data_IF_036982612202
#
_entry.id   IF_036982612202
#
_cell.length_a   1.000
_cell.length_b   1.000
_cell.length_c   1.000
_cell.angle_alpha   90.00
_cell.angle_beta   90.00
_cell.angle_gamma   90.00
#
_symmetry.space_group_name_H-M   'P 1'
#
loop_
_entity.id
_entity.type
_entity.pdbx_description
1 polymer ?
#
# COMPACT_ATOMS: atom_id res chain seq x y z
N UNK A 1 -54.42 51.59 -45.07
CA UNK A 1 -53.08 51.70 -44.18
C UNK A 1 -53.43 50.67 -43.09
N UNK A 2 -52.67 49.94 -43.45
CA UNK A 2 -52.01 48.43 -42.76
C UNK A 2 -50.88 48.96 -41.71
N UNK A 3 -50.99 48.64 -40.60
CA UNK A 3 -50.46 48.77 -39.50
C UNK A 3 -48.63 48.00 -40.19
N UNK A 4 -47.68 48.39 -39.46
CA UNK A 4 -46.36 48.26 -40.11
C UNK A 4 -45.96 46.18 -38.90
N UNK A 5 -45.45 45.81 -39.85
CA UNK A 5 -44.87 44.07 -39.27
C UNK A 5 -43.75 44.77 -38.18
N UNK A 6 -43.81 43.96 -37.17
CA UNK A 6 -42.81 44.43 -35.87
C UNK A 6 -42.14 42.85 -35.87
N UNK A 7 -40.91 42.97 -36.21
CA UNK A 7 -39.70 42.30 -36.51
C UNK A 7 -39.50 41.86 -35.07
N UNK A 8 -39.75 40.55 -34.46
CA UNK A 8 -39.39 39.81 -33.72
C UNK A 8 -37.90 39.69 -33.88
N UNK A 9 -37.01 39.59 -32.77
CA UNK A 9 -35.34 39.32 -32.50
C UNK A 9 -35.74 37.60 -32.45
N UNK A 10 -35.63 36.61 -33.75
CA UNK A 10 -35.12 35.28 -33.31
C UNK A 10 -34.07 35.87 -31.99
N UNK A 11 -33.70 34.98 -30.55
CA UNK A 11 -32.79 34.70 -30.14
C UNK A 11 -32.43 33.15 -30.15
N UNK A 12 -31.62 33.33 -30.81
CA UNK A 12 -30.60 32.05 -31.12
C UNK A 12 -30.31 31.46 -30.31
N UNK A 13 -30.90 30.60 -29.30
CA UNK A 13 -30.31 29.70 -28.72
C UNK A 13 -29.23 29.15 -29.15
N UNK A 14 -27.78 29.39 -29.21
CA UNK A 14 -26.44 28.90 -29.23
C UNK A 14 -26.77 27.50 -28.23
N UNK A 15 -27.40 26.78 -28.85
CA UNK A 15 -26.89 24.80 -28.15
C UNK A 15 -25.58 24.87 -28.52
N UNK A 16 -24.75 25.05 -27.32
CA UNK A 16 -23.48 25.07 -27.43
C UNK A 16 -23.87 23.61 -27.53
N UNK A 17 -23.20 22.65 -28.35
CA UNK A 17 -22.54 21.06 -27.98
C UNK A 17 -21.87 20.90 -27.22
N UNK A 18 -22.34 20.66 -25.89
CA UNK A 18 -21.32 20.22 -25.04
C UNK A 18 -21.27 18.78 -25.62
N UNK A 19 -20.05 18.66 -25.98
CA UNK A 19 -19.40 17.19 -26.05
C UNK A 19 -18.80 16.97 -25.03
N UNK A 20 -20.43 16.08 -24.07
CA UNK A 20 -19.57 15.06 -23.33
C UNK A 20 -18.71 14.32 -23.41
N UNK A 21 -17.55 14.59 -23.59
CA UNK A 21 -16.62 13.26 -23.14
C UNK A 21 -17.42 12.04 -22.26
N UNK A 22 -17.22 10.96 -22.84
CA UNK A 22 -18.11 9.60 -22.00
C UNK A 22 -16.66 9.75 -20.40
N UNK A 23 -16.95 10.09 -19.92
CA UNK A 23 -16.00 10.28 -18.76
C UNK A 23 -15.64 8.69 -18.20
N UNK A 24 -14.85 8.15 -18.56
CA UNK A 24 -14.06 6.97 -18.50
C UNK A 24 -14.06 6.39 -17.07
N UNK A 25 -14.67 5.69 -16.49
CA UNK A 25 -15.12 5.16 -15.37
C UNK A 25 -14.17 3.72 -14.78
N UNK A 26 -12.99 4.50 -13.91
CA UNK A 26 -11.82 3.20 -13.45
C UNK A 26 -12.27 2.57 -12.58
N UNK A 27 -12.46 1.52 -12.23
CA UNK A 27 -12.60 0.35 -11.29
C UNK A 27 -10.94 0.46 -10.59
N UNK A 28 -10.75 0.65 -9.63
CA UNK A 28 -9.31 1.27 -9.06
C UNK A 28 -8.82 -0.07 -7.98
N UNK A 29 -10.11 -0.42 -7.35
CA UNK A 29 -10.11 -1.90 -6.31
C UNK A 29 -11.09 -2.78 -6.91
N UNK A 30 -10.37 -3.69 -6.75
CA UNK A 30 -11.73 -4.92 -6.55
C UNK A 30 -11.56 -6.25 -5.89
N UNK A 31 -11.86 -6.08 -4.91
CA UNK A 31 -11.85 -6.89 -3.75
C UNK A 31 -12.98 -7.29 -3.43
N UNK A 32 -13.27 -8.64 -3.98
CA UNK A 32 -14.07 -10.06 -3.26
C UNK A 32 -14.45 -10.34 -1.51
N UNK A 33 -15.49 -10.82 -1.56
CA UNK A 33 -15.76 -11.11 -0.14
C UNK A 33 -14.39 -12.15 0.43
N UNK A 34 -13.96 -13.09 -0.04
CA UNK A 34 -12.65 -13.97 -0.23
C UNK A 34 -11.38 -13.03 0.00
N UNK A 35 -11.26 -12.01 -0.93
CA UNK A 35 -10.05 -10.85 -0.28
C UNK A 35 -10.11 -10.15 0.87
N UNK A 36 -11.46 -9.64 0.97
CA UNK A 36 -11.48 -8.87 2.31
C UNK A 36 -12.66 -9.57 3.45
N UNK A 37 -12.35 -11.17 4.07
CA UNK A 37 -13.24 -11.75 4.81
C UNK A 37 -13.78 -10.34 6.11
N UNK A 38 -14.83 -9.92 6.50
CA UNK A 38 -15.28 -9.34 7.77
C UNK A 38 -16.30 -8.27 7.19
N UNK A 39 -15.56 -7.69 5.73
CA UNK A 39 -16.51 -6.51 5.84
C UNK A 39 -17.90 -6.86 5.34
N UNK A 40 -18.47 -5.90 5.22
CA UNK A 40 -20.22 -5.74 4.81
C UNK A 40 -20.23 -5.50 3.60
N UNK A 41 -21.25 -6.19 2.74
CA UNK A 41 -21.41 -6.39 1.55
C UNK A 41 -21.58 -4.45 0.88
N UNK A 42 -22.67 -3.70 2.26
CA UNK A 42 -22.21 -2.51 1.26
C UNK A 42 -20.91 -2.06 1.36
N UNK A 43 -20.07 -1.84 2.54
CA UNK A 43 -18.63 -1.32 2.36
C UNK A 43 -17.81 -2.11 1.34
N UNK A 44 -17.87 -3.09 0.78
CA UNK A 44 -17.55 -3.31 -0.49
C UNK A 44 -17.67 -3.29 -2.03
N UNK A 45 -19.01 -2.89 -1.67
CA UNK A 45 -19.90 -2.25 -3.14
C UNK A 45 -19.02 -0.73 -3.67
N UNK A 46 -19.44 -0.18 -2.34
CA UNK A 46 -18.54 1.25 -2.13
C UNK A 46 -16.97 0.93 -2.77
N UNK A 47 -16.12 0.13 -1.90
CA UNK A 47 -14.87 0.22 -2.37
C UNK A 47 -14.34 0.11 -3.78
N UNK A 48 -15.56 -1.12 -4.41
CA UNK A 48 -15.26 -1.74 -5.76
C UNK A 48 -16.11 -0.28 -7.01
N UNK A 49 -16.44 0.59 -6.12
CA UNK A 49 -17.30 1.73 -7.30
C UNK A 49 -16.33 2.25 -8.18
N UNK A 50 -16.59 2.28 -9.37
CA UNK A 50 -15.98 2.59 -10.22
C UNK A 50 -15.90 4.37 -10.17
N UNK A 51 -14.38 5.07 -9.68
CA UNK A 51 -14.57 6.80 -10.12
C UNK A 51 -14.48 7.25 -11.29
N UNK A 52 -14.78 8.28 -11.64
CA UNK A 52 -15.13 8.81 -12.63
C UNK A 52 -13.94 9.64 -13.28
N UNK A 53 -12.66 8.76 -13.57
CA UNK A 53 -11.63 8.92 -13.72
C UNK A 53 -10.60 8.40 -14.84
N UNK A 54 -9.87 8.81 -15.64
CA UNK A 54 -9.49 8.00 -16.75
C UNK A 54 -8.19 6.75 -16.49
N UNK A 55 -8.45 5.70 -17.04
CA UNK A 55 -8.30 4.63 -16.99
C UNK A 55 -6.60 4.58 -16.47
N UNK A 56 -5.54 5.54 -17.64
CA UNK A 56 -4.42 5.85 -17.16
C UNK A 56 -4.08 5.77 -15.70
N UNK A 57 -4.86 6.37 -14.76
CA UNK A 57 -4.56 6.78 -13.44
C UNK A 57 -4.76 5.22 -12.63
N UNK A 58 -5.30 4.34 -12.85
CA UNK A 58 -4.74 3.14 -12.48
C UNK A 58 -3.09 2.88 -12.50
N UNK A 59 -2.36 2.73 -13.09
CA UNK A 59 -0.82 2.49 -13.27
C UNK A 59 -0.11 3.76 -12.50
N UNK A 60 -1.28 4.99 -12.38
CA UNK A 60 -0.20 5.97 -12.00
C UNK A 60 -0.59 5.62 -10.15
N UNK A 61 -1.35 5.64 -9.86
CA UNK A 61 -1.67 5.13 -8.40
C UNK A 61 -0.79 3.29 -7.94
N UNK A 62 -0.89 2.53 -8.87
CA UNK A 62 0.23 1.30 -8.28
C UNK A 62 1.38 1.57 -7.82
N UNK A 63 2.15 3.07 -8.29
CA UNK A 63 3.15 2.93 -8.13
C UNK A 63 3.85 3.55 -5.92
N UNK A 64 2.72 3.81 -5.15
CA UNK A 64 3.05 3.85 -4.25
C UNK A 64 2.87 5.35 -3.16
N UNK A 65 3.12 5.62 -2.79
CA UNK A 65 3.11 7.36 -1.86
C UNK A 65 4.34 7.05 -1.81
N UNK A 66 5.52 6.92 -1.82
CA UNK A 66 7.18 7.09 -1.31
C UNK A 66 7.41 6.92 -2.61
N UNK A 67 7.24 7.19 -3.74
CA UNK A 67 8.26 7.87 -5.04
C UNK A 67 7.50 8.39 -5.88
N UNK A 68 8.02 9.30 -6.02
CA UNK A 68 7.68 10.15 -7.24
C UNK A 68 8.14 9.90 -8.43
N UNK A 69 7.18 9.72 -9.13
CA UNK A 69 7.19 9.47 -10.76
C UNK A 69 6.76 10.60 -11.42
N UNK A 70 7.47 11.21 -12.70
CA UNK A 70 7.13 11.68 -13.51
C UNK A 70 6.55 11.36 -15.21
N UNK A 71 5.39 11.89 -15.12
CA UNK A 71 4.46 11.43 -16.42
C UNK A 71 4.81 12.80 -17.34
N UNK A 72 4.52 12.07 -18.73
CA UNK A 72 4.38 13.16 -19.91
C UNK A 72 3.06 13.70 -19.87
N UNK A 73 2.80 14.87 -20.85
CA UNK A 73 1.78 16.07 -20.36
C UNK A 73 0.24 15.42 -20.82
N UNK A 74 0.01 14.07 -21.90
CA UNK A 74 -0.78 13.48 -22.55
C UNK A 74 -1.44 12.83 -21.02
N UNK A 75 -0.39 11.74 -20.57
CA UNK A 75 -0.78 11.00 -19.53
C UNK A 75 -0.91 12.02 -18.32
N UNK A 76 -1.04 12.82 -18.32
CA UNK A 76 -1.12 14.05 -16.94
C UNK A 76 -2.43 14.82 -17.22
N UNK A 77 -2.55 15.20 -18.63
CA UNK A 77 -3.97 16.12 -19.06
C UNK A 77 -5.32 14.80 -18.97
N UNK A 78 -4.39 13.29 -18.88
CA UNK A 78 -6.16 12.64 -19.16
C UNK A 78 -6.72 12.30 -17.83
N UNK A 79 -6.29 12.34 -16.56
CA UNK A 79 -6.65 12.13 -15.01
C UNK A 79 -6.30 13.10 -14.12
N UNK A 80 -5.58 14.50 -14.31
CA UNK A 80 -5.40 15.37 -13.91
C UNK A 80 -6.93 16.43 -13.94
N UNK A 81 -7.96 16.29 -13.48
CA UNK A 81 -8.88 17.00 -14.05
C UNK A 81 -9.52 17.00 -13.11
N UNK A 82 -10.67 18.23 -12.92
CA UNK A 82 -11.56 18.79 -11.77
C UNK A 82 -12.56 17.55 -11.45
N UNK A 83 -13.36 16.93 -12.90
CA UNK A 83 -13.84 15.64 -12.32
C UNK A 83 -12.70 14.60 -11.80
N UNK A 84 -12.10 14.46 -12.15
CA UNK A 84 -11.44 12.80 -11.41
C UNK A 84 -10.71 13.52 -10.52
N UNK A 85 -10.61 14.31 -9.97
CA UNK A 85 -10.37 14.97 -8.23
C UNK A 85 -11.71 14.91 -7.68
N UNK A 86 -12.75 15.12 -7.77
CA UNK A 86 -14.38 15.24 -7.59
C UNK A 86 -14.41 13.91 -7.34
N UNK A 87 -14.71 13.37 -8.41
CA UNK A 87 -14.46 11.19 -8.10
C UNK A 87 -13.60 10.92 -7.43
N UNK A 88 -12.67 11.09 -7.41
CA UNK A 88 -11.54 10.51 -5.97
C UNK A 88 -11.71 10.78 -4.64
N UNK A 89 -12.28 11.98 -4.64
CA UNK A 89 -12.25 12.88 -3.11
C UNK A 89 -13.92 12.12 -2.76
N UNK A 90 -14.61 12.13 -3.36
CA UNK A 90 -16.27 11.98 -3.19
C UNK A 90 -16.25 10.25 -2.51
N UNK A 91 -15.06 9.27 -3.46
CA UNK A 91 -15.03 7.66 -3.77
C UNK A 91 -14.63 7.48 -1.83
N UNK A 92 -13.45 8.59 -1.56
CA UNK A 92 -12.77 8.33 0.04
C UNK A 92 -13.82 8.58 0.89
N UNK A 93 -14.15 9.60 0.83
CA UNK A 93 -15.33 10.12 1.70
C UNK A 93 -16.63 9.39 2.10
N UNK A 94 -17.01 8.66 0.66
CA UNK A 94 -18.08 7.62 0.43
C UNK A 94 -17.76 6.03 1.21
N UNK A 95 -16.28 5.52 0.79
CA UNK A 95 -15.46 4.35 1.72
C UNK A 95 -15.59 4.87 2.96
N UNK A 96 -14.98 6.10 3.15
CA UNK A 96 -15.09 6.47 5.47
C UNK A 96 -15.96 6.57 5.54
N UNK A 97 -17.15 6.76 4.78
CA UNK A 97 -18.99 6.64 5.24
C UNK A 97 -19.39 4.93 5.67
N UNK A 98 -18.96 4.64 4.62
CA UNK A 98 -19.78 2.73 4.02
C UNK A 98 -18.75 1.86 5.37
N UNK A 99 -17.32 2.06 5.19
CA UNK A 99 -16.40 1.18 5.60
C UNK A 99 -15.84 1.80 7.22
N UNK A 100 -16.84 2.75 7.74
CA UNK A 100 -16.43 3.33 8.93
C UNK A 100 -16.40 2.15 10.15
N UNK A 101 -15.04 1.75 10.50
CA UNK A 101 -14.84 1.03 11.60
C UNK A 101 -15.03 -0.25 11.17
N UNK A 102 -14.75 -0.56 10.10
CA UNK A 102 -14.47 -2.26 9.45
C UNK A 102 -13.09 -1.92 9.21
N UNK A 103 -12.37 -3.04 10.04
CA UNK A 103 -11.34 -3.87 9.14
C UNK A 103 -11.57 -5.52 9.04
N UNK A 104 -10.18 -5.40 8.03
CA UNK A 104 -10.12 -6.82 7.84
C UNK A 104 -8.62 -7.23 7.94
N UNK A 105 -8.50 -8.62 8.77
CA UNK A 105 -7.82 -9.05 8.91
C UNK A 105 -6.63 -8.86 8.41
N UNK A 106 -5.44 -8.21 8.49
CA UNK A 106 -3.97 -8.55 7.55
C UNK A 106 -2.81 -9.27 8.29
N UNK A 107 -3.10 -10.03 9.47
CA UNK A 107 -2.41 -11.05 9.95
C UNK A 107 -2.23 -10.49 11.67
N UNK A 108 -2.09 -11.25 12.41
CA UNK A 108 -1.45 -10.93 13.73
C UNK A 108 -1.94 -10.39 14.67
N UNK A 109 -3.61 -10.01 14.87
CA UNK A 109 -4.55 -9.89 15.53
C UNK A 109 -4.48 -8.03 15.07
N UNK A 110 -4.40 -7.68 13.87
CA UNK A 110 -3.99 -6.42 13.28
C UNK A 110 -5.26 -6.47 11.70
N UNK A 111 -6.04 -5.47 12.05
CA UNK A 111 -6.78 -4.95 11.76
C UNK A 111 -6.61 -4.18 10.57
N UNK A 112 -6.97 -3.91 9.30
CA UNK A 112 -6.71 -2.51 7.98
C UNK A 112 -8.16 -2.34 8.37
N UNK A 113 -7.99 -0.71 7.68
CA UNK A 113 -9.19 -0.29 7.29
C UNK A 113 -9.20 -0.22 5.95
N UNK A 114 -9.77 -0.55 4.65
CA UNK A 114 -10.15 -1.00 3.63
C UNK A 114 -10.13 0.57 3.33
N UNK A 115 -10.32 2.01 3.70
CA UNK A 115 -10.28 3.27 3.55
C UNK A 115 -8.24 3.49 3.41
N UNK A 116 -7.66 2.96 3.79
CA UNK A 116 -6.30 3.31 3.98
C UNK A 116 -5.89 3.09 2.35
N UNK A 117 -6.55 2.05 1.70
CA UNK A 117 -6.27 1.90 0.30
C UNK A 117 -6.96 3.13 -0.35
N UNK A 118 -8.38 3.45 -0.56
CA UNK A 118 -8.73 4.56 -0.82
C UNK A 118 -7.95 6.00 -0.40
N UNK A 119 -7.70 5.62 0.13
CA UNK A 119 -6.81 7.10 0.83
C UNK A 119 -5.54 7.65 -0.14
N UNK A 120 -4.75 6.51 0.03
CA UNK A 120 -3.80 6.19 -0.76
C UNK A 120 -3.62 6.38 -2.55
N UNK A 121 -4.89 6.10 -2.59
CA UNK A 121 -5.00 6.35 -4.12
C UNK A 121 -5.69 7.91 -4.36
N UNK A 122 -6.26 8.60 -3.39
CA UNK A 122 -6.54 10.00 -3.31
C UNK A 122 -5.24 10.84 -3.25
N UNK A 123 -4.09 10.68 -2.30
CA UNK A 123 -3.34 10.88 -1.69
C UNK A 123 -2.09 10.82 -3.16
N UNK A 124 -1.85 9.94 -3.82
CA UNK A 124 -1.10 10.11 -5.31
C UNK A 124 -1.63 11.22 -5.88
N UNK A 125 -3.08 10.89 -5.85
CA UNK A 125 -3.20 11.46 -7.14
C UNK A 125 -3.42 13.07 -6.84
N UNK A 126 -3.55 13.92 -5.85
CA UNK A 126 -2.84 14.97 -5.02
C UNK A 126 -1.81 15.38 -5.43
N UNK A 127 -0.67 14.58 -4.77
CA UNK A 127 0.71 14.69 -4.79
C UNK A 127 1.15 15.14 -6.43
N UNK A 128 0.60 13.80 -7.70
CA UNK A 128 0.84 14.17 -8.68
C UNK A 128 0.62 15.57 -9.61
N UNK A 129 -1.00 15.58 -8.91
CA UNK A 129 -1.65 16.64 -9.78
C UNK A 129 -1.35 17.76 -9.50
N UNK A 130 -0.90 18.26 -7.95
CA UNK A 130 -0.73 19.80 -7.75
C UNK A 130 0.06 20.31 -8.59
N UNK A 131 -1.10 22.16 -8.81
CA UNK A 131 -0.26 22.86 -9.74
C UNK A 131 0.09 23.95 -8.74
N UNK A 132 0.76 25.16 -9.83
CA UNK A 132 2.03 25.72 -9.15
C UNK A 132 0.61 26.99 -9.28
N UNK A 133 1.34 28.20 -8.94
CA UNK A 133 0.21 29.45 -8.93
C UNK A 133 -0.12 29.70 -10.48
N UNK A 134 0.80 29.37 -11.64
CA UNK A 134 0.45 29.98 -12.65
C UNK A 134 -0.86 28.60 -13.50
N UNK A 135 -1.17 27.70 -12.54
CA UNK A 135 -2.12 26.89 -13.00
C UNK A 135 -1.49 25.32 -13.77
N UNK A 136 -0.27 25.53 -13.88
CA UNK A 136 0.94 24.51 -14.03
C UNK A 136 0.96 23.05 -13.42
N UNK A 137 1.08 22.04 -14.09
CA UNK A 137 1.31 20.83 -12.97
C UNK A 137 2.80 20.80 -12.41
N UNK A 138 3.04 20.64 -11.28
CA UNK A 138 4.40 20.84 -10.46
C UNK A 138 5.32 19.71 -11.36
N UNK A 139 4.55 18.37 -11.59
CA UNK A 139 4.75 16.87 -12.13
C UNK A 139 5.46 17.34 -13.23
N UNK A 140 4.75 17.84 -14.26
CA UNK A 140 5.67 18.54 -15.43
C UNK A 140 6.83 19.91 -15.42
N UNK A 141 6.32 20.17 -14.43
CA UNK A 141 7.20 21.46 -14.44
C UNK A 141 8.67 21.03 -13.87
N UNK A 142 8.43 20.07 -12.95
CA UNK A 142 9.53 19.94 -12.42
C UNK A 142 10.60 18.86 -12.99
N UNK A 143 9.68 17.93 -13.82
CA UNK A 143 10.44 17.12 -14.99
C UNK A 143 11.31 18.05 -15.99
N UNK A 144 10.74 18.83 -16.76
CA UNK A 144 11.36 19.77 -17.69
C UNK A 144 12.28 20.13 -17.19
N UNK A 145 12.33 20.58 -15.92
CA UNK A 145 13.75 21.62 -15.23
C UNK A 145 14.97 20.50 -15.23
N UNK A 146 14.15 19.24 -14.65
CA UNK A 146 15.12 17.93 -14.10
C UNK A 146 15.59 17.76 -15.32
N UNK A 147 15.39 17.71 -16.59
CA UNK A 147 15.50 17.07 -17.56
C UNK A 147 15.03 15.26 -17.79
N UNK A 148 14.23 14.78 -16.93
CA UNK A 148 14.13 13.71 -17.28
C UNK A 148 13.11 13.71 -18.32
N UNK A 149 13.67 11.87 -18.52
CA UNK A 149 12.77 11.10 -19.50
C UNK A 149 11.65 10.73 -18.73
N UNK A 150 10.18 11.03 -19.01
CA UNK A 150 9.24 10.15 -18.67
C UNK A 150 8.70 8.85 -18.81
N UNK A 151 9.14 8.14 -19.93
CA UNK A 151 9.64 6.75 -20.46
C UNK A 151 10.73 6.56 -19.42
N UNK A 152 11.41 6.50 -19.07
CA UNK A 152 12.79 5.74 -18.57
C UNK A 152 13.21 6.21 -17.01
N UNK A 153 12.46 7.01 -16.51
CA UNK A 153 12.60 7.95 -15.42
C UNK A 153 14.31 8.43 -15.23
N UNK A 154 14.84 8.67 -16.02
CA UNK A 154 16.32 8.83 -16.02
C UNK A 154 16.62 10.55 -16.39
N UNK A 155 17.26 10.83 -15.98
CA UNK A 155 17.84 12.32 -15.81
C UNK A 155 18.84 12.37 -17.53
N UNK A 156 17.92 12.95 -18.69
CA UNK A 156 19.00 13.00 -19.45
C UNK A 156 20.19 14.00 -19.72
N UNK A 157 20.20 15.10 -18.80
CA UNK A 157 20.85 15.95 -18.27
C UNK A 157 21.87 16.36 -17.30
N UNK A 158 22.90 16.84 -17.06
CA UNK A 158 22.82 17.41 -15.53
C UNK A 158 21.65 18.17 -15.33
N UNK A 159 21.02 18.25 -14.05
CA UNK A 159 20.40 19.24 -13.21
C UNK A 159 21.37 20.25 -13.30
N UNK A 160 20.58 21.67 -13.14
CA UNK A 160 21.11 22.46 -12.52
C UNK A 160 21.48 22.37 -10.92
N UNK A 161 22.38 23.45 -10.92
CA UNK A 161 23.03 23.50 -8.95
C UNK A 161 21.64 24.12 -8.67
N UNK A 162 21.45 24.15 -7.42
CA UNK A 162 20.01 24.50 -6.56
C UNK A 162 18.82 23.99 -7.15
N UNK A 163 18.65 22.63 -7.75
CA UNK A 163 17.16 22.04 -8.44
C UNK A 163 16.06 21.99 -7.10
N UNK A 164 17.12 21.81 -6.19
CA UNK A 164 16.10 21.45 -4.49
C UNK A 164 15.37 22.42 -4.47
N UNK A 165 15.81 23.52 -4.78
CA UNK A 165 15.27 24.57 -4.61
C UNK A 165 13.74 25.14 -5.75
N UNK A 166 13.65 24.36 -6.66
CA UNK A 166 12.45 24.31 -7.62
C UNK A 166 11.27 24.18 -7.16
N UNK A 167 10.22 25.73 -7.11
CA UNK A 167 8.91 25.49 -6.64
C UNK A 167 8.19 24.61 -6.83
N UNK A 168 7.92 23.92 -7.99
CA UNK A 168 7.50 23.12 -8.07
C UNK A 168 7.80 21.51 -6.74
N UNK A 169 9.13 21.29 -7.11
CA UNK A 169 9.55 20.34 -6.05
C UNK A 169 9.41 20.33 -4.50
N UNK A 170 9.16 21.90 -4.08
CA UNK A 170 8.95 21.82 -2.71
C UNK A 170 7.41 21.59 -2.51
N UNK A 171 6.70 21.93 -3.55
CA UNK A 171 5.25 22.07 -3.68
C UNK A 171 4.94 20.68 -3.28
N UNK A 172 5.27 20.08 -4.46
CA UNK A 172 4.85 18.25 -4.17
C UNK A 172 5.25 17.93 -3.02
N UNK A 173 6.70 18.13 -2.45
CA UNK A 173 6.85 17.40 -0.87
C UNK A 173 5.74 17.78 0.35
N UNK A 174 5.50 19.37 -0.13
CA UNK A 174 4.78 20.06 1.20
C UNK A 174 3.28 19.53 0.97
N UNK A 175 3.17 19.07 -0.24
CA UNK A 175 1.50 18.47 -0.57
C UNK A 175 1.84 17.21 -0.20
N UNK A 176 2.60 16.32 -0.02
CA UNK A 176 2.72 14.74 0.61
C UNK A 176 2.53 15.12 2.47
N UNK A 177 3.70 15.82 2.66
CA UNK A 177 4.17 16.26 3.86
C UNK A 177 2.50 17.00 4.70
N UNK A 178 1.60 17.47 4.13
CA UNK A 178 0.28 17.48 4.63
C UNK A 178 -1.04 16.66 4.37
N UNK A 179 -0.51 15.67 3.39
CA UNK A 179 -1.63 14.64 3.58
C UNK A 179 -1.22 13.71 4.70
N UNK A 180 -2.58 13.11 5.03
CA UNK A 180 -2.44 11.71 6.60
C UNK A 180 -1.87 10.85 5.91
N UNK A 181 -1.60 10.17 4.97
CA UNK A 181 -0.68 8.64 5.25
C UNK A 181 0.56 9.34 5.02
N UNK A 182 0.76 10.17 4.23
CA UNK A 182 2.41 10.31 3.78
C UNK A 182 2.64 11.51 4.61
N UNK A 183 1.70 11.82 5.56
CA UNK A 183 1.81 12.74 6.71
C UNK A 183 3.44 12.62 7.84
N UNK A 184 4.42 13.20 7.72
CA UNK A 184 5.52 12.25 8.39
C UNK A 184 6.05 13.92 9.32
N UNK A 185 5.53 14.09 11.03
CA UNK A 185 6.25 15.48 11.39
C UNK A 185 7.38 15.11 12.00
N UNK A 186 8.30 14.11 11.59
CA UNK A 186 9.60 14.31 11.98
C UNK A 186 10.50 14.67 10.72
N UNK A 187 9.74 15.40 9.66
CA UNK A 187 10.18 15.56 8.12
C UNK A 187 9.80 17.44 8.15
N UNK A 188 9.21 17.84 9.62
CA UNK A 188 8.83 19.15 9.49
C UNK A 188 9.92 20.01 9.41
N UNK A 189 11.30 19.46 10.30
CA UNK A 189 12.27 20.44 10.22
C UNK A 189 13.34 20.33 9.08
N UNK A 190 13.31 19.22 8.44
CA UNK A 190 14.19 19.19 7.50
C UNK A 190 13.41 20.14 6.49
N UNK A 191 12.18 19.99 6.19
CA UNK A 191 11.44 20.97 5.13
C UNK A 191 11.66 22.18 5.65
N UNK A 192 12.01 22.63 6.20
CA UNK A 192 11.55 24.36 6.87
C UNK A 192 13.07 24.16 6.82
N UNK A 193 14.22 23.54 7.33
CA UNK A 193 15.14 23.96 6.94
C UNK A 193 15.71 24.02 5.28
N UNK A 194 14.95 23.35 4.16
CA UNK A 194 15.20 22.85 2.71
C UNK A 194 14.72 24.57 2.30
N UNK A 195 13.42 25.23 2.69
CA UNK A 195 12.62 25.98 2.10
C UNK A 195 13.82 26.97 2.59
N UNK A 196 14.33 27.22 3.71
CA UNK A 196 15.09 28.39 4.53
C UNK A 196 16.30 28.55 3.20
N UNK A 197 16.76 27.02 3.29
CA UNK A 197 18.23 26.97 2.46
C UNK A 197 17.49 27.86 1.21
N UNK A 198 16.97 27.66 0.45
CA UNK A 198 16.20 27.85 -1.07
C UNK A 198 15.96 29.65 -0.62
N UNK A 199 15.97 30.23 0.47
CA UNK A 199 15.09 31.59 0.26
C UNK A 199 13.79 31.56 0.44
N UNK A 200 12.77 30.47 0.80
CA UNK A 200 11.37 30.41 0.58
C UNK A 200 10.78 30.65 2.31
N UNK A 201 10.36 31.89 2.58
CA UNK A 201 10.00 31.85 3.79
C UNK A 201 8.32 31.73 3.81
N UNK A 202 7.84 31.30 3.24
CA UNK A 202 6.35 31.38 2.57
C UNK A 202 5.60 30.27 2.47
N UNK A 203 6.05 28.98 2.91
CA UNK A 203 5.90 27.93 2.65
C UNK A 203 6.22 26.88 3.64
N UNK A 204 5.08 27.09 4.36
CA UNK A 204 5.11 26.44 5.85
C UNK A 204 4.35 25.65 5.74
N UNK A 205 4.60 24.29 6.70
CA UNK A 205 3.94 22.73 6.50
C UNK A 205 3.22 22.68 8.01
N UNK A 206 2.21 22.39 8.16
CA UNK A 206 1.69 21.75 9.49
C UNK A 206 1.60 19.94 9.59
N UNK A 207 2.52 19.16 9.47
CA UNK A 207 1.83 17.99 8.89
C UNK A 207 0.42 17.60 9.83
N UNK A 208 -0.66 16.80 9.00
CA UNK A 208 -1.72 16.35 10.08
C UNK A 208 -1.07 15.62 10.90
N UNK A 209 -2.08 14.88 11.78
CA UNK A 209 -1.74 13.43 12.46
C UNK A 209 -1.67 12.25 11.74
N UNK A 210 -0.61 11.98 11.70
CA UNK A 210 -0.40 10.51 10.37
C UNK A 210 -1.75 9.27 10.98
N UNK A 211 -2.22 9.05 9.29
CA UNK A 211 -3.52 8.50 9.62
C UNK A 211 -3.34 6.63 9.94
N UNK A 212 -3.52 6.44 10.88
CA UNK A 212 -3.04 4.79 12.06
C UNK A 212 -4.13 4.00 11.29
N UNK A 213 -3.88 3.17 9.87
CA UNK A 213 -5.14 2.51 9.69
C UNK A 213 -5.07 1.37 9.69
N UNK A 214 -4.09 0.97 10.85
CA UNK A 214 -3.73 -0.73 11.59
C UNK A 214 -3.93 -0.64 12.48
N UNK A 215 -5.70 -1.69 13.30
CA UNK A 215 -5.02 -1.45 14.32
C UNK A 215 -5.44 -2.86 14.73
N UNK A 216 -5.29 -2.26 16.35
CA UNK A 216 -5.24 -4.28 16.90
C UNK A 216 -6.39 -4.88 16.66
N UNK A 217 -6.96 -5.60 16.41
CA UNK A 217 -8.38 -6.45 16.08
C UNK A 217 -8.34 -7.03 17.81
N UNK A 218 -9.24 -6.54 18.82
CA UNK A 218 -9.50 -7.29 19.92
C UNK A 218 -10.87 -8.45 19.90
N UNK A 219 -10.57 -9.50 19.40
CA UNK A 219 -11.49 -10.31 19.13
C UNK A 219 -12.99 -10.26 20.23
N UNK A 220 -14.22 -10.31 19.75
CA UNK A 220 -15.11 -9.88 20.36
C UNK A 220 -16.12 -8.49 20.76
N UNK A 221 -16.93 -8.26 20.29
CA UNK A 221 -18.05 -7.29 20.98
C UNK A 221 -17.70 -5.85 20.79
N UNK A 222 -18.62 -5.04 20.28
CA UNK A 222 -19.06 -3.43 20.40
C UNK A 222 -18.03 -3.05 21.65
N UNK A 223 -17.27 -2.23 20.90
CA UNK A 223 -16.80 -1.18 22.12
C UNK A 223 -16.50 -0.18 21.69
N UNK A 224 -17.81 0.70 22.18
CA UNK A 224 -17.45 2.72 22.17
C UNK A 224 -15.92 2.83 22.63
N UNK A 225 -15.77 4.45 21.68
CA UNK A 225 -14.80 4.78 22.31
C UNK A 225 -14.17 5.10 23.52
N UNK A 226 -12.61 5.65 23.81
CA UNK A 226 -12.30 6.73 24.81
C UNK A 226 -11.10 6.90 24.26
N UNK A 227 -10.81 7.88 24.41
CA UNK A 227 -9.25 8.66 23.89
C UNK A 227 -7.74 8.36 23.68
N UNK A 228 -7.25 8.93 22.83
CA UNK A 228 -6.17 8.97 22.29
C UNK A 228 -4.91 9.26 23.51
N UNK A 229 -4.53 8.81 23.69
CA UNK A 229 -2.82 8.86 24.22
C UNK A 229 -1.82 9.42 23.37
N UNK A 230 -1.03 10.06 23.80
CA UNK A 230 0.28 10.31 22.59
C UNK A 230 1.27 9.30 23.08
N UNK A 231 1.93 8.86 22.16
CA UNK A 231 3.06 8.23 22.44
C UNK A 231 4.31 8.67 22.98
N UNK A 232 5.08 8.60 24.08
CA UNK A 232 6.03 8.55 24.26
C UNK A 232 7.03 7.72 24.13
N UNK A 233 8.27 7.56 23.26
CA UNK A 233 8.92 6.82 22.36
C UNK A 233 9.60 6.02 23.64
N UNK A 234 9.26 4.53 23.62
CA UNK A 234 8.99 3.40 24.60
C UNK A 234 9.57 2.49 24.44
N UNK A 235 11.23 1.88 23.84
CA UNK A 235 11.05 0.75 22.73
C UNK A 235 10.48 -0.13 23.28
N UNK A 236 9.25 -0.49 22.75
CA UNK A 236 8.24 -1.80 22.69
C UNK A 236 9.33 -2.92 22.41
N UNK A 237 9.78 -3.43 22.78
CA UNK A 237 11.02 -4.70 22.76
C UNK A 237 12.11 -4.50 23.50
N UNK A 238 13.29 -5.45 23.41
CA UNK A 238 14.64 -5.68 23.65
C UNK A 238 15.16 -4.26 23.36
N UNK A 239 16.21 -3.99 24.06
CA UNK A 239 17.55 -2.93 23.87
C UNK A 239 18.92 -4.02 23.36
N UNK A 240 19.27 -3.42 22.48
CA UNK A 240 20.30 -3.86 21.62
C UNK A 240 21.65 -3.29 22.09
N UNK A 241 23.04 -3.31 23.00
CA UNK A 241 23.63 -2.74 22.75
C UNK A 241 24.83 -3.58 21.70
N UNK A 242 25.56 -2.56 20.46
CA UNK A 242 26.13 -2.18 19.72
C UNK A 242 27.49 -3.27 19.86
N UNK A 243 28.06 -3.62 19.38
CA UNK A 243 29.17 -4.39 20.09
C UNK A 243 30.35 -4.53 18.46
N UNK A 244 31.40 -4.13 19.31
CA UNK A 244 32.81 -4.31 18.48
C UNK A 244 32.23 -5.30 17.10
N UNK A 245 32.86 -4.76 15.85
CA UNK A 245 32.20 -5.27 14.64
C UNK A 245 30.73 -6.03 13.66
N UNK A 246 30.19 -5.35 15.38
CA UNK A 246 28.72 -5.88 14.10
C UNK A 246 28.40 -4.80 13.08
N UNK A 247 27.58 -5.36 12.23
CA UNK A 247 27.30 -4.37 11.17
C UNK A 247 25.52 -4.84 11.18
N UNK A 248 24.96 -4.07 10.20
CA UNK A 248 23.43 -3.86 10.02
C UNK A 248 23.29 -5.09 9.87
N UNK A 249 23.88 -5.84 8.95
CA UNK A 249 23.47 -7.71 8.34
C UNK A 249 23.52 -8.17 9.66
N UNK A 250 24.60 -8.23 10.47
CA UNK A 250 24.96 -9.68 11.38
C UNK A 250 24.00 -9.18 12.46
N UNK A 251 23.26 -7.78 12.92
CA UNK A 251 22.33 -7.19 14.07
C UNK A 251 21.24 -7.66 13.45
N UNK A 252 21.20 -7.47 12.17
CA UNK A 252 19.33 -7.81 11.32
C UNK A 252 19.29 -9.23 11.53
N UNK A 253 20.23 -10.22 10.93
CA UNK A 253 20.21 -11.62 11.32
C UNK A 253 20.08 -12.30 12.51
N UNK A 254 21.05 -11.58 13.97
CA UNK A 254 21.10 -12.52 15.23
C UNK A 254 19.86 -11.81 15.84
N UNK A 255 19.09 -10.92 15.24
CA UNK A 255 18.04 -10.63 15.88
C UNK A 255 16.65 -10.55 15.23
N UNK A 256 16.54 -11.99 14.18
CA UNK A 256 15.68 -12.13 13.32
C UNK A 256 14.99 -10.76 12.66
N UNK A 257 15.47 -9.45 12.07
CA UNK A 257 14.58 -8.90 11.35
C UNK A 257 15.11 -8.46 9.92
N UNK A 258 14.62 -7.82 9.18
CA UNK A 258 14.72 -7.74 7.70
C UNK A 258 15.71 -6.05 8.19
N UNK A 259 16.55 -6.03 7.38
CA UNK A 259 17.01 -4.53 7.21
C UNK A 259 16.89 -2.91 7.49
N UNK A 260 15.57 -3.11 6.74
CA UNK A 260 14.30 -2.31 6.57
C UNK A 260 14.00 -2.21 7.86
N UNK A 261 13.53 -3.44 8.73
CA UNK A 261 12.68 -3.16 9.56
C UNK A 261 13.35 -2.60 11.05
N UNK A 262 14.47 -3.12 11.14
CA UNK A 262 15.68 -2.51 12.01
C UNK A 262 15.96 -1.03 11.75
N UNK A 263 16.10 -0.83 10.56
CA UNK A 263 16.76 0.37 10.53
C UNK A 263 14.93 1.79 10.62
N UNK A 264 13.88 1.10 10.30
CA UNK A 264 12.82 1.89 10.59
C UNK A 264 12.80 1.67 12.11
N UNK A 265 12.98 0.73 12.98
CA UNK A 265 12.75 0.95 14.48
C UNK A 265 13.66 1.74 15.10
N UNK A 266 14.56 2.32 14.93
CA UNK A 266 16.28 2.77 14.67
C UNK A 266 16.31 4.46 14.44
N UNK A 267 15.33 4.60 13.37
CA UNK A 267 16.16 5.90 12.59
C UNK A 267 17.16 6.10 12.02
N UNK A 268 17.42 4.75 11.45
CA UNK A 268 18.46 4.64 10.54
C UNK A 268 18.55 5.16 9.39
N UNK A 269 19.59 5.34 8.32
CA UNK A 269 19.37 5.40 7.00
C UNK A 269 19.36 3.54 5.96
N UNK A 270 18.21 3.92 5.36
CA UNK A 270 17.84 2.76 4.63
C UNK A 270 19.26 1.94 4.03
N UNK A 271 19.41 1.01 3.13
CA UNK A 271 20.74 0.06 2.63
C UNK A 271 21.82 -0.06 3.49
N UNK A 272 21.45 -0.34 4.90
CA UNK A 272 22.42 -0.29 5.62
C UNK A 272 23.33 0.88 5.61
N UNK A 273 23.07 2.24 5.19
CA UNK A 273 24.25 3.41 4.83
C UNK A 273 24.67 3.80 6.29
N UNK A 274 25.61 3.95 6.56
CA UNK A 274 26.62 4.72 7.25
C UNK A 274 25.70 3.93 9.05
N UNK A 275 26.02 2.81 9.06
CA UNK A 275 25.24 2.34 10.12
C UNK A 275 25.89 2.30 11.51
N UNK A 276 25.53 2.66 12.69
CA UNK A 276 26.41 3.04 13.88
C UNK A 276 27.23 2.11 14.00
N UNK A 277 28.51 2.21 14.67
CA UNK A 277 29.35 1.12 15.55
C UNK A 277 29.21 1.18 17.00
N UNK A 278 28.44 2.11 17.66
CA UNK A 278 28.11 2.21 19.22
C UNK A 278 26.96 3.16 19.51
N UNK A 279 26.60 2.72 20.73
CA UNK A 279 25.33 2.76 21.23
C UNK A 279 24.08 2.01 21.17
N UNK A 280 22.72 2.29 21.19
CA UNK A 280 21.65 0.91 21.68
C UNK A 280 20.49 1.52 20.86
N UNK A 281 20.52 0.14 20.11
CA UNK A 281 19.07 -0.45 19.11
C UNK A 281 18.07 -0.24 20.29
N UNK A 282 16.55 -0.14 19.69
CA UNK A 282 15.63 -1.03 19.56
C UNK A 282 15.36 -1.88 18.87
N UNK A 283 14.96 -3.58 19.31
CA UNK A 283 14.69 -4.56 18.73
C UNK A 283 13.31 -4.81 18.97
N UNK A 284 12.19 -3.91 18.59
CA UNK A 284 10.81 -4.55 18.98
C UNK A 284 10.31 -6.20 18.34
N UNK A 285 9.88 -6.72 19.43
CA UNK A 285 9.35 -8.48 19.35
C UNK A 285 8.23 -8.11 17.86
N UNK A 286 7.41 -7.51 18.19
CA UNK A 286 6.31 -6.94 16.98
C UNK A 286 6.70 -6.90 15.58
N UNK A 287 8.44 -6.93 14.91
CA UNK A 287 9.08 -6.41 13.87
C UNK A 287 10.07 -8.30 13.86
N UNK A 288 10.00 -9.15 14.93
CA UNK A 288 10.91 -10.50 15.01
C UNK A 288 10.20 -10.89 14.01
N UNK A 289 11.26 -11.61 12.71
CA UNK A 289 11.18 -12.44 11.58
C UNK A 289 11.70 -13.37 11.76
N UNK A 290 11.63 -14.43 10.41
CA UNK A 290 13.18 -15.36 10.04
C UNK A 290 13.84 -14.48 9.37
N UNK A 291 14.91 -14.35 9.16
CA UNK A 291 15.62 -13.26 8.37
C UNK A 291 16.05 -13.92 6.91
N UNK A 292 16.27 -13.54 5.63
CA UNK A 292 16.47 -14.35 4.90
C UNK A 292 17.53 -12.92 4.00
N UNK A 293 18.93 -13.38 3.71
CA UNK A 293 19.69 -12.67 2.95
C UNK A 293 19.24 -13.09 1.39
N UNK A 294 18.91 -11.94 0.35
CA UNK A 294 18.79 -11.93 -0.77
C UNK A 294 19.89 -12.22 -1.62
N UNK A 295 19.66 -13.27 -2.30
CA UNK A 295 21.17 -13.43 -3.39
C UNK A 295 20.83 -13.17 -4.92
N UNK A 296 21.93 -13.23 -5.82
CA UNK A 296 21.42 -12.31 -6.80
C UNK A 296 20.71 -13.32 -8.27
N UNK A 297 20.75 -14.65 -7.77
CA UNK A 297 19.51 -15.51 -8.58
C UNK A 297 18.18 -15.15 -7.99
N UNK A 298 17.64 -14.79 -6.71
CA UNK A 298 16.79 -15.01 -6.05
C UNK A 298 15.65 -14.11 -7.30
N UNK A 299 14.07 -14.85 -6.61
CA UNK A 299 13.05 -14.52 -7.33
C UNK A 299 11.98 -14.53 -5.78
N UNK A 300 11.30 -13.45 -5.77
CA UNK A 300 10.29 -13.44 -5.10
C UNK A 300 9.49 -15.01 -4.61
N UNK A 301 9.61 -15.14 -6.12
CA UNK A 301 8.70 -17.09 -5.91
C UNK A 301 9.53 -17.91 -5.51
N UNK A 302 10.97 -17.89 -5.79
CA UNK A 302 11.77 -18.90 -5.90
C UNK A 302 12.10 -18.73 -3.76
N UNK A 303 11.99 -17.56 -3.02
CA UNK A 303 12.64 -17.48 -2.38
C UNK A 303 10.78 -17.99 -1.30
N UNK A 304 9.84 -17.42 -1.51
CA UNK A 304 8.32 -18.02 -1.09
C UNK A 304 8.27 -19.53 -1.48
N UNK A 305 8.89 -19.96 -2.07
CA UNK A 305 8.82 -21.71 -2.46
C UNK A 305 9.23 -22.39 -1.22
N UNK A 306 10.88 -21.55 -1.44
CA UNK A 306 11.55 -21.84 -0.08
C UNK A 306 11.22 -22.11 1.49
N UNK A 307 10.23 -21.18 1.55
CA UNK A 307 9.49 -21.27 3.13
C UNK A 307 8.06 -21.95 3.23
N UNK A 308 7.31 -22.38 1.49
CA UNK A 308 5.93 -23.36 1.64
C UNK A 308 5.03 -22.15 2.11
N UNK A 309 5.54 -21.06 1.31
CA UNK A 309 4.58 -19.32 1.30
C UNK A 309 4.38 -19.13 0.09
N UNK A 310 3.64 -17.90 -0.23
CA UNK A 310 3.28 -17.61 -1.36
C UNK A 310 4.22 -16.33 -1.40
N UNK A 311 4.29 -15.88 -2.65
CA UNK A 311 5.28 -14.47 -3.44
C UNK A 311 3.95 -13.62 -2.85
N UNK A 312 3.19 -13.14 -2.62
CA UNK A 312 2.15 -12.16 -2.02
C UNK A 312 2.37 -12.11 -0.72
N UNK A 313 2.24 -12.98 -0.23
CA UNK A 313 2.78 -13.53 1.21
C UNK A 313 4.13 -13.17 1.80
N UNK A 314 5.37 -13.42 0.92
CA UNK A 314 6.61 -12.96 1.21
C UNK A 314 6.44 -11.07 0.50
N UNK A 315 5.87 -10.68 -0.20
CA UNK A 315 6.01 -8.97 -0.33
C UNK A 315 5.45 -9.20 0.90
N UNK A 316 3.76 -8.94 1.51
CA UNK A 316 3.41 -8.50 2.73
C UNK A 316 3.71 -8.22 3.68
N UNK A 317 4.77 -9.61 4.11
CA UNK A 317 6.06 -9.28 5.44
C UNK A 317 7.15 -8.03 4.56
N UNK A 318 7.31 -7.99 3.23
CA UNK A 318 8.70 -7.01 3.21
C UNK A 318 8.35 -6.22 1.76
N UNK A 319 7.24 -5.08 2.33
CA UNK A 319 6.43 -4.19 0.95
C UNK A 319 7.52 -3.52 0.17
N UNK A 320 8.78 -3.04 0.93
CA UNK A 320 9.48 -2.12 0.01
C UNK A 320 10.47 -3.07 -1.45
N UNK A 321 10.20 -4.25 -1.70
CA UNK A 321 10.00 -5.26 -2.88
C UNK A 321 8.86 -4.94 -3.47
N UNK A 322 8.09 -4.10 -3.40
CA UNK A 322 6.91 -3.52 -4.22
C UNK A 322 5.73 -4.86 -4.63
N UNK A 323 4.72 -4.31 -4.50
CA UNK A 323 3.03 -4.77 -4.69
C UNK A 323 3.90 -6.10 -5.89
N UNK A 324 4.30 -5.75 -6.59
CA UNK A 324 4.93 -6.96 -7.82
C UNK A 324 5.95 -7.74 -7.24
N UNK A 325 6.63 -7.64 -6.01
CA UNK A 325 7.98 -8.21 -6.13
C UNK A 325 9.17 -7.54 -6.65
N UNK A 326 9.07 -6.02 -7.64
CA UNK A 326 9.69 -5.54 -8.82
C UNK A 326 10.93 -5.34 -7.89
N UNK A 327 11.27 -5.24 -7.44
CA UNK A 327 12.88 -4.37 -6.34
C UNK A 327 13.56 -5.27 -6.15
N UNK A 328 13.26 -6.78 -5.66
CA UNK A 328 14.09 -7.23 -5.20
C UNK A 328 15.51 -7.61 -5.32
N UNK A 329 16.04 -7.37 -6.66
CA UNK A 329 17.41 -7.14 -6.84
C UNK A 329 18.54 -6.15 -6.63
N UNK A 330 17.20 -5.03 -6.24
CA UNK A 330 17.92 -3.56 -5.24
C UNK A 330 18.10 -4.14 -3.92
N UNK A 331 17.87 -5.29 -3.60
CA UNK A 331 18.03 -5.69 -2.33
C UNK A 331 18.98 -6.93 -2.40
N UNK A 332 19.92 -7.30 -3.06
CA UNK A 332 20.57 -8.67 -3.03
C UNK A 332 21.75 -8.09 -2.25
N UNK A 333 22.42 -8.88 -1.32
CA UNK A 333 22.57 -9.20 -0.08
C UNK A 333 22.15 -8.21 1.23
N UNK A 334 21.26 -7.67 1.27
CA UNK A 334 20.34 -7.20 2.04
C UNK A 334 19.42 -8.35 3.16
N UNK A 335 18.80 -7.97 3.93
CA UNK A 335 18.19 -9.01 4.80
C UNK A 335 16.74 -8.73 4.91
N UNK A 336 15.39 -9.64 4.51
CA UNK A 336 14.36 -9.55 4.53
C UNK A 336 13.46 -10.29 5.02
N UNK A 337 12.07 -11.00 5.49
CA UNK A 337 11.78 -11.12 6.62
C UNK A 337 11.26 -12.04 5.71
N UNK A 338 11.46 -13.88 5.72
CA UNK A 338 10.92 -14.70 5.24
C UNK A 338 9.82 -15.41 6.09
N UNK A 339 9.46 -15.07 7.45
CA UNK A 339 8.34 -15.43 7.55
C UNK A 339 7.74 -14.09 8.38
N UNK A 340 6.43 -14.51 8.78
CA UNK A 340 5.62 -13.03 9.71
C UNK A 340 6.58 -12.75 10.42
N UNK A 341 6.84 -11.17 10.33
CA UNK A 341 7.56 -10.50 11.48
C UNK A 341 6.54 -10.08 12.64
N UNK A 342 6.92 -10.42 13.96
CA UNK A 342 6.17 -10.52 15.09
C UNK A 342 5.40 -12.62 15.48
N UNK A 343 5.79 -13.04 14.69
CA UNK A 343 5.54 -14.60 14.39
C UNK A 343 4.15 -15.19 14.03
N UNK A 344 4.23 -16.61 14.41
CA UNK A 344 2.99 -17.11 14.13
C UNK A 344 1.84 -16.45 15.35
N UNK A 345 0.41 -16.26 14.96
CA UNK A 345 -0.77 -16.09 16.18
C UNK A 345 -0.39 -17.37 17.18
N UNK A 346 -0.67 -17.14 18.01
CA UNK A 346 -0.30 -18.25 19.25
C UNK A 346 -1.74 -17.76 20.20
N UNK A 347 -2.62 -18.67 19.79
CA UNK A 347 -4.14 -18.82 20.55
C UNK A 347 -3.80 -18.72 22.32
N UNK A 348 -4.42 -17.35 22.38
CA UNK A 348 -3.63 -16.84 23.80
C UNK A 348 -4.98 -17.67 24.77
N UNK A 349 -6.18 -18.66 24.15
CA UNK A 349 -6.94 -19.11 24.37
C UNK A 349 -7.01 -20.66 23.85
N UNK A 350 -6.15 -21.46 23.51
CA UNK A 350 -6.38 -22.77 22.98
C UNK A 350 -7.44 -23.33 23.35
N UNK A 351 -8.73 -23.54 22.57
CA UNK A 351 -9.56 -24.35 23.01
C UNK A 351 -9.24 -26.29 23.98
N UNK A 352 -10.27 -26.10 24.45
CA UNK A 352 -9.36 -27.45 25.60
C UNK A 352 -9.58 -28.54 24.63
N UNK A 353 -8.08 -29.03 24.50
CA UNK A 353 -7.92 -30.42 23.66
C UNK A 353 -9.27 -31.50 24.32
N UNK A 354 -9.63 -31.72 22.76
CA UNK A 354 -10.18 -33.11 23.22
C UNK A 354 -9.89 -34.12 23.60
N UNK A 355 -9.63 -34.68 24.74
CA UNK A 355 -9.17 -36.03 25.38
C UNK A 355 -10.02 -36.50 24.94
N UNK A 356 -10.05 -37.95 24.41
CA UNK A 356 -10.02 -39.06 23.83
C UNK A 356 -11.21 -39.23 25.06
N UNK A 357 -12.55 -39.54 24.07
CA UNK A 357 -13.70 -40.05 24.67
C UNK A 357 -13.27 -41.71 24.62
N UNK A 358 -13.33 -42.32 25.66
CA UNK A 358 -13.16 -43.64 25.79
C UNK A 358 -14.64 -44.16 25.43
N UNK A 359 -14.42 -45.53 24.73
CA UNK A 359 -15.43 -45.99 24.18
C UNK A 359 -16.46 -46.38 24.92
N UNK A 360 -17.68 -46.04 25.80
CA UNK A 360 -18.83 -46.99 25.82
C UNK A 360 -19.41 -47.46 24.99
N UNK A 361 -19.72 -49.05 24.81
CA UNK A 361 -20.25 -49.60 24.03
C UNK A 361 -21.36 -50.08 24.46
N UNK A 362 -23.07 -49.38 24.08
CA UNK A 362 -23.96 -50.08 24.53
C UNK A 362 -24.93 -50.24 23.05
N UNK A 363 -24.68 -51.33 22.31
CA UNK A 363 -25.83 -52.56 21.82
C UNK A 363 -27.23 -51.36 21.44
N UNK A 364 -27.01 -51.48 19.68
CA UNK A 364 -28.23 -51.76 19.26
C UNK A 364 -28.12 -52.03 17.74
N UNK A 365 -28.51 -53.62 17.70
CA UNK A 365 -28.55 -53.50 16.19
C UNK A 365 -29.62 -52.90 14.56
N UNK A 366 -28.79 -53.77 13.56
CA UNK A 366 -29.02 -52.49 12.43
C UNK A 366 -30.07 -52.68 11.69
N UNK A 367 -31.15 -51.60 11.42
CA UNK A 367 -31.85 -51.66 9.98
C UNK A 367 -31.09 -50.96 8.89
N UNK A 368 -31.38 -51.63 7.95
CA UNK A 368 -30.58 -51.87 6.41
C UNK A 368 -31.38 -50.89 5.76
N UNK A 369 -30.92 -49.89 4.51
CA UNK A 369 -31.22 -49.60 3.46
C UNK A 369 -30.54 -48.42 2.92
N UNK A 370 -29.46 -48.51 2.21
CA UNK A 370 -29.01 -48.40 0.76
C UNK A 370 -29.30 -47.23 0.19
N UNK A 371 -27.93 -46.42 0.87
CA UNK A 371 -26.94 -46.03 -0.49
C UNK A 371 -27.15 -44.65 -1.28
N UNK A 372 -26.55 -43.75 -1.36
CA UNK A 372 -25.15 -43.97 -2.43
C UNK A 372 -24.22 -42.66 -1.59
N UNK A 373 -22.95 -43.27 -1.93
CA UNK A 373 -21.73 -42.06 -1.72
C UNK A 373 -21.63 -41.82 -2.85
N UNK A 374 -20.54 -40.26 -3.26
CA UNK A 374 -19.43 -40.20 -4.00
C UNK A 374 -18.58 -39.89 -3.64
N UNK A 375 -17.15 -40.51 -3.16
CA UNK A 375 -16.07 -39.80 -2.85
C UNK A 375 -14.88 -39.97 -3.74
N UNK A 376 -14.31 -39.28 -4.45
CA UNK A 376 -12.90 -39.09 -4.36
C UNK A 376 -12.34 -39.85 -4.79
N UNK A 377 -11.81 -39.83 -5.75
CA UNK A 377 -9.87 -39.83 -6.06
C UNK A 377 -9.54 -41.31 -6.58
N UNK A 378 -8.39 -40.61 -7.78
CA UNK A 378 -7.12 -40.77 -8.02
C UNK A 378 -6.25 -42.28 -8.28
N UNK A 379 -5.88 -42.34 -9.28
CA UNK A 379 -4.13 -42.79 -9.51
C UNK A 379 -4.38 -43.84 -8.67
N UNK A 380 -3.22 -44.99 -9.55
CA UNK A 380 -2.24 -45.10 -9.98
C UNK A 380 -2.13 -46.82 -10.44
N UNK A 381 -1.33 -47.30 -11.69
CA UNK A 381 -0.53 -48.48 -12.47
C UNK A 381 -0.41 -49.33 -12.82
N UNK A 382 -0.05 -49.49 -14.22
CA UNK A 382 0.95 -50.40 -14.77
C UNK A 382 0.35 -51.95 -14.88
N UNK A 383 1.01 -51.85 -16.27
CA UNK A 383 1.22 -53.28 -17.06
C UNK A 383 0.55 -54.12 -17.69
N UNK A 384 0.20 -54.44 -19.10
CA UNK A 384 0.89 -55.36 -19.64
C UNK A 384 0.63 -55.39 -21.31
N UNK A 385 1.81 -55.25 -21.57
CA UNK A 385 1.80 -56.38 -23.15
C UNK A 385 1.40 -56.11 -23.99
N UNK A 386 1.82 -55.89 -25.34
CA UNK A 386 2.62 -56.26 -26.54
C UNK A 386 1.77 -57.25 -27.19
N UNK A 387 0.98 -57.24 -28.41
CA UNK A 387 1.19 -58.34 -29.57
C UNK A 387 0.26 -57.95 -30.28
N UNK A 388 0.92 -57.90 -31.80
CA UNK A 388 0.00 -58.14 -33.31
C UNK A 388 -0.39 -56.72 -33.62
N UNK A 389 0.85 -56.56 -35.04
CA UNK A 389 0.88 -57.04 -36.35
C UNK A 389 -0.43 -57.11 -37.27
N UNK A 390 -0.31 -56.22 -38.02
CA UNK A 390 -0.86 -56.37 -39.68
C UNK A 390 -0.98 -54.98 -40.08
#
# INVERSE_FOLDING_TARGET
MMPPLVLRPLLFLSLGLVVHTTSAAVQLLNFTAEDLPGLTSTCRSVINQAANCDPVFQDVARIGLDVIKFWNDDTLSKFCTSTCDAALSTWMRRVQGACANQYFAVGEGFGQSPAAYVEQYYEIYRATCVKNASGKLCNAVFRDAANIDPLNQVATATPKTSFECNSCFLTMLATRLQMPLASNPAWESAFTYLTSSCGVSTMTITPPVASTWIVPITTTGTATSTASAKPTGTCSGTKYTLKAGDTCLSVAISHGMSTVNLAIANHLLAFCYDFPTEGTLCIPTDRQCTPYTVKEDDTCVSIADSVDTTWNRLVSWNPELGVNCDNLQDYVGHVICKSNPGGGWVDLNPEPTESASATIHEKLDPVRHRGFTCRDRHSHRDQQLDHGSA
#
